data_IF_815408124016
#
_entry.id   IF_815408124016
#
_cell.length_a   1.000
_cell.length_b   1.000
_cell.length_c   1.000
_cell.angle_alpha   90.00
_cell.angle_beta   90.00
_cell.angle_gamma   90.00
#
_symmetry.space_group_name_H-M   'P 1'
#
loop_
_entity.id
_entity.type
_entity.pdbx_description
1 polymer ?
#
# COMPACT_ATOMS: atom_id res chain seq x y z
N UNK A 1 7.42 -5.12 -10.72
CA UNK A 1 7.78 -6.40 -10.31
C UNK A 1 7.45 -7.65 -11.08
N UNK A 2 5.97 -8.02 -11.44
CA UNK A 2 5.86 -8.92 -12.28
C UNK A 2 5.08 -8.88 -13.83
N UNK A 3 4.65 -7.41 -13.51
CA UNK A 3 4.13 -6.81 -14.71
C UNK A 3 5.18 -5.65 -15.36
N UNK A 4 6.42 -5.62 -14.93
CA UNK A 4 7.47 -4.58 -15.04
C UNK A 4 7.54 -3.28 -14.78
N UNK A 5 6.37 -2.91 -14.24
CA UNK A 5 6.66 -1.54 -12.99
C UNK A 5 7.28 -1.63 -12.10
N UNK A 6 8.42 -0.07 -11.94
CA UNK A 6 9.33 0.04 -10.81
C UNK A 6 8.40 0.14 -9.36
N UNK A 7 8.52 -0.44 -8.88
CA UNK A 7 7.40 -0.36 -7.47
C UNK A 7 8.07 -0.72 -6.06
N UNK A 8 7.49 0.26 -5.60
CA UNK A 8 7.72 -0.15 -3.62
C UNK A 8 6.69 -0.32 -3.22
N UNK A 9 6.47 -0.34 -1.98
CA UNK A 9 5.66 -0.74 -1.14
C UNK A 9 5.97 0.13 0.34
N UNK A 10 4.91 0.36 1.06
CA UNK A 10 4.94 0.85 2.61
C UNK A 10 3.53 0.79 3.01
N UNK A 11 3.76 0.60 4.52
CA UNK A 11 2.83 1.41 5.71
C UNK A 11 3.23 2.46 6.23
N UNK A 12 1.79 3.28 6.65
CA UNK A 12 2.08 4.80 7.36
C UNK A 12 2.09 4.66 8.45
N UNK A 13 1.18 3.50 9.30
CA UNK A 13 0.94 3.02 10.43
C UNK A 13 2.77 3.38 11.77
N UNK A 14 1.96 3.62 13.03
CA UNK A 14 3.62 3.60 14.01
C UNK A 14 4.28 2.33 13.97
N UNK A 15 3.55 1.07 14.11
CA UNK A 15 3.61 -0.05 14.00
C UNK A 15 3.37 -0.91 12.93
N UNK A 16 3.59 -2.45 13.23
CA UNK A 16 3.24 -3.56 12.03
C UNK A 16 2.41 -3.87 12.84
N UNK A 17 1.18 -4.08 12.27
CA UNK A 17 0.10 -4.83 13.02
C UNK A 17 -0.40 -6.12 12.62
N UNK A 18 -0.64 -7.18 13.32
CA UNK A 18 -0.97 -8.68 12.47
C UNK A 18 -2.22 -9.06 13.16
N UNK A 19 -3.60 -9.51 12.92
CA UNK A 19 -4.25 -10.21 13.85
C UNK A 19 -3.68 -11.76 14.67
N UNK A 20 -4.11 -11.13 16.22
CA UNK A 20 -3.90 -12.21 17.07
C UNK A 20 -4.94 -12.99 17.29
N UNK A 21 -4.94 -13.61 18.65
CA UNK A 21 -5.99 -14.77 19.00
C UNK A 21 -7.25 -14.19 19.42
N UNK A 22 -7.74 -12.72 19.51
CA UNK A 22 -8.34 -12.20 19.55
C UNK A 22 -8.23 -10.61 19.89
N UNK A 23 -9.30 -9.64 19.01
CA UNK A 23 -8.79 -8.50 18.27
C UNK A 23 -8.26 -7.18 19.35
N UNK A 24 -8.47 -7.95 20.85
CA UNK A 24 -7.64 -7.07 22.03
C UNK A 24 -6.32 -7.76 21.91
N UNK A 25 -5.33 -8.50 21.05
CA UNK A 25 -4.37 -9.00 20.91
C UNK A 25 -4.00 -9.19 20.16
N UNK A 26 -3.64 -8.21 19.14
CA UNK A 26 -3.05 -7.99 18.10
C UNK A 26 -1.23 -8.39 17.78
N UNK A 27 -0.40 -8.98 16.98
CA UNK A 27 0.90 -9.20 17.60
C UNK A 27 1.39 -7.87 16.62
N UNK A 28 2.26 -6.97 17.80
CA UNK A 28 2.74 -5.92 17.09
C UNK A 28 4.40 -5.81 17.12
N UNK A 29 4.51 -5.16 15.94
CA UNK A 29 6.06 -5.18 15.55
C UNK A 29 6.87 -3.71 15.20
N UNK A 30 7.71 -3.87 15.66
CA UNK A 30 8.76 -2.49 14.69
C UNK A 30 8.80 -2.56 13.65
N UNK A 31 8.67 -1.86 12.11
CA UNK A 31 9.07 -2.01 10.64
C UNK A 31 10.50 -2.48 10.22
N UNK A 32 11.49 -2.61 11.40
CA UNK A 32 12.39 -2.91 11.00
C UNK A 32 12.91 -4.42 11.37
N UNK A 33 11.61 -4.95 11.74
CA UNK A 33 11.53 -6.13 12.12
C UNK A 33 11.03 -7.44 11.00
N UNK A 34 12.84 -7.92 10.44
CA UNK A 34 12.37 -8.85 9.04
C UNK A 34 11.40 -9.84 9.13
N UNK A 35 10.31 -10.21 8.06
CA UNK A 35 9.20 -10.92 7.72
C UNK A 35 9.87 -12.34 8.06
N UNK A 36 10.78 -12.93 8.14
CA UNK A 36 10.77 -14.04 8.36
C UNK A 36 11.07 -14.26 9.90
N UNK A 37 11.66 -13.24 10.77
CA UNK A 37 11.88 -13.10 12.22
C UNK A 37 9.91 -12.98 12.60
N UNK A 38 9.08 -12.32 12.06
CA UNK A 38 7.82 -12.49 12.23
C UNK A 38 6.93 -13.70 12.21
N UNK A 39 7.58 -14.57 10.98
CA UNK A 39 7.15 -15.90 10.64
C UNK A 39 7.67 -16.80 11.73
N UNK A 40 8.90 -17.03 12.79
CA UNK A 40 9.24 -17.56 13.45
C UNK A 40 8.16 -16.98 14.46
N UNK A 41 8.38 -15.97 14.70
CA UNK A 41 7.88 -15.93 16.38
C UNK A 41 6.52 -16.42 16.01
N UNK A 42 5.63 -16.32 15.44
CA UNK A 42 4.04 -16.40 15.02
C UNK A 42 3.68 -18.31 15.20
N UNK A 43 5.13 -18.81 14.40
CA UNK A 43 4.79 -20.21 14.15
C UNK A 43 5.30 -20.37 15.49
N UNK A 44 6.25 -20.37 16.26
CA UNK A 44 6.37 -20.67 17.73
C UNK A 44 5.67 -20.50 19.02
N UNK A 45 4.46 -19.35 18.56
CA UNK A 45 3.06 -18.75 19.11
C UNK A 45 2.23 -19.87 18.89
N UNK A 46 1.81 -20.00 17.74
CA UNK A 46 0.30 -20.90 17.68
C UNK A 46 0.22 -21.30 15.72
N UNK A 47 0.83 -22.11 16.04
CA UNK A 47 1.39 -22.71 14.44
C UNK A 47 -0.33 -23.18 13.76
N UNK A 48 -1.31 -23.38 14.60
CA UNK A 48 -2.70 -23.78 13.79
C UNK A 48 -3.21 -22.72 13.64
N UNK A 49 -3.68 -21.45 14.76
CA UNK A 49 -4.23 -20.36 14.47
C UNK A 49 -3.35 -19.79 13.48
N UNK A 50 -2.19 -19.41 13.10
CA UNK A 50 -1.68 -18.45 11.91
C UNK A 50 -1.34 -19.07 10.37
N UNK A 51 -1.63 -20.37 10.63
CA UNK A 51 -2.00 -21.33 9.13
C UNK A 51 -3.50 -20.94 8.71
N UNK A 52 -4.37 -21.49 9.74
CA UNK A 52 -5.67 -21.32 9.34
C UNK A 52 -5.95 -19.77 9.14
N UNK A 53 -5.85 -18.65 9.25
CA UNK A 53 -6.23 -17.18 8.89
C UNK A 53 -5.42 -16.85 8.16
N UNK A 54 -4.27 -17.92 8.00
CA UNK A 54 -3.57 -17.51 6.56
C UNK A 54 -2.28 -16.34 6.57
N UNK A 55 -1.90 -16.27 7.84
CA UNK A 55 -1.12 -15.06 8.30
C UNK A 55 0.24 -15.80 7.94
N UNK A 56 0.70 -17.02 7.96
CA UNK A 56 1.90 -17.60 7.77
C UNK A 56 1.99 -17.35 6.56
N UNK A 57 1.63 -17.76 5.87
CA UNK A 57 1.08 -18.19 4.12
C UNK A 57 1.42 -16.52 3.89
N UNK A 58 1.05 -15.29 3.72
CA UNK A 58 1.11 -14.03 3.89
C UNK A 58 2.58 -13.64 4.18
N UNK A 59 3.42 -13.84 5.70
CA UNK A 59 3.99 -13.83 5.67
C UNK A 59 5.68 -14.60 4.86
N UNK A 60 5.32 -15.50 4.29
CA UNK A 60 6.22 -16.17 3.29
C UNK A 60 6.18 -16.02 2.24
N UNK A 61 5.22 -15.58 1.79
CA UNK A 61 4.71 -14.81 0.23
C UNK A 61 5.35 -13.19 0.42
N UNK A 62 5.78 -12.38 1.54
CA UNK A 62 6.10 -11.31 1.59
C UNK A 62 7.73 -11.45 1.99
N UNK A 63 8.55 -12.15 2.58
CA UNK A 63 9.97 -12.22 2.83
C UNK A 63 10.64 -12.85 0.90
N UNK A 64 9.49 -13.42 0.28
CA UNK A 64 10.10 -13.61 -1.05
C UNK A 64 10.35 -12.26 -2.02
N UNK A 65 9.62 -11.15 -1.62
CA UNK A 65 9.22 -9.98 -2.53
C UNK A 65 10.61 -8.67 -1.91
N UNK A 66 10.53 -8.61 -0.36
CA UNK A 66 11.34 -7.87 0.79
C UNK A 66 12.04 -8.38 2.30
N UNK A 67 12.62 -8.27 2.52
CA UNK A 67 13.48 -8.50 4.01
C UNK A 67 12.44 -7.65 5.29
N UNK A 68 12.02 -6.68 5.34
CA UNK A 68 11.22 -6.10 6.49
C UNK A 68 10.28 -5.24 5.71
N UNK A 69 9.47 -5.19 6.56
CA UNK A 69 8.04 -3.77 6.37
C UNK A 69 8.87 -2.41 6.40
N UNK A 70 8.58 -1.55 5.22
CA UNK A 70 9.23 -0.09 5.68
C UNK A 70 8.08 0.63 5.95
N UNK A 71 8.84 1.44 6.31
CA UNK A 71 7.34 3.25 6.23
C UNK A 71 7.59 4.05 6.04
N UNK A 72 6.48 4.46 5.03
CA UNK A 72 6.56 5.49 3.98
C UNK A 72 7.05 6.93 4.44
N UNK A 73 6.28 7.30 5.79
CA UNK A 73 7.47 8.57 6.40
C UNK A 73 8.46 9.10 6.82
N UNK A 74 9.70 7.22 6.42
CA UNK A 74 10.57 7.39 6.86
C UNK A 74 11.75 6.95 5.03
N UNK A 75 10.83 7.11 4.07
CA UNK A 75 11.26 6.58 2.82
C UNK A 75 11.97 8.17 2.28
N UNK A 76 13.01 8.54 1.63
CA UNK A 76 13.23 9.87 1.12
C UNK A 76 13.12 9.71 -0.64
N UNK A 77 12.97 8.25 -1.08
CA UNK A 77 12.34 8.16 -1.83
C UNK A 77 11.01 9.15 -2.72
N UNK A 78 11.70 9.38 -4.18
CA UNK A 78 10.46 10.03 -4.95
C UNK A 78 9.90 8.86 -6.21
N UNK A 79 8.02 9.45 -6.43
CA UNK A 79 7.38 8.72 -6.87
C UNK A 79 6.61 9.41 -8.06
N UNK A 80 6.28 9.00 -9.51
CA UNK A 80 5.57 9.66 -10.27
C UNK A 80 4.38 9.52 -9.19
N UNK A 81 3.32 8.47 -9.16
CA UNK A 81 2.61 7.93 -8.91
C UNK A 81 2.49 7.11 -7.54
N UNK A 82 1.54 7.64 -6.50
CA UNK A 82 1.70 6.88 -5.08
C UNK A 82 0.36 6.54 -4.95
N UNK A 83 -0.20 5.39 -4.61
CA UNK A 83 -1.45 4.40 -4.36
C UNK A 83 -2.17 4.29 -2.77
N UNK A 84 -2.33 4.52 -2.39
CA UNK A 84 -3.20 4.10 -1.44
C UNK A 84 -4.69 3.22 -1.34
N UNK A 85 -4.66 2.57 -0.23
CA UNK A 85 -5.72 1.27 0.06
C UNK A 85 -6.66 1.74 0.97
N UNK A 86 -6.74 2.69 1.50
CA UNK A 86 -7.83 3.67 2.36
C UNK A 86 -8.11 4.43 2.37
N UNK A 87 -8.75 5.23 2.35
CA UNK A 87 -8.26 6.88 3.08
C UNK A 87 -8.30 7.22 3.98
N UNK A 88 -7.88 6.62 5.10
CA UNK A 88 -6.89 7.35 6.12
C UNK A 88 -5.55 7.37 6.13
N UNK A 89 -4.87 6.35 4.70
CA UNK A 89 -3.74 6.13 4.65
C UNK A 89 -3.44 7.26 3.38
N UNK A 90 -4.53 7.63 2.73
CA UNK A 90 -4.05 8.55 2.06
C UNK A 90 -4.60 10.26 2.41
N UNK A 91 -4.64 9.98 3.80
CA UNK A 91 -4.78 11.31 4.17
C UNK A 91 -3.11 11.45 5.37
N UNK A 92 -2.60 10.01 5.67
CA UNK A 92 -1.69 10.14 6.31
C UNK A 92 -0.24 10.21 4.79
N UNK A 93 -0.88 10.31 3.53
CA UNK A 93 0.29 10.42 3.09
C UNK A 93 0.48 11.87 2.87
N UNK A 94 -0.57 12.36 2.48
CA UNK A 94 -0.74 13.89 2.04
C UNK A 94 -0.90 14.82 3.11
N UNK A 95 -1.31 14.79 3.97
CA UNK A 95 -1.40 15.90 5.01
C UNK A 95 -0.05 15.69 5.87
N UNK A 96 0.39 14.49 6.71
CA UNK A 96 1.37 14.07 7.70
C UNK A 96 2.23 13.86 6.92
N UNK A 97 3.06 13.88 5.69
CA UNK A 97 4.17 13.11 5.02
C UNK A 97 4.70 14.56 4.17
N UNK A 98 3.68 14.76 3.20
CA UNK A 98 3.89 15.06 1.88
C UNK A 98 3.84 16.80 2.18
N UNK A 99 2.70 17.23 2.46
CA UNK A 99 2.35 19.01 2.59
C UNK A 99 3.36 18.84 4.23
N UNK A 100 3.93 18.00 5.05
CA UNK A 100 4.63 18.60 6.35
C UNK A 100 6.34 18.61 6.33
N UNK A 101 6.74 18.05 4.88
CA UNK A 101 7.99 18.18 4.88
C UNK A 101 8.39 19.53 3.67
N UNK A 102 9.40 19.90 3.59
CA UNK A 102 9.98 21.08 2.92
C UNK A 102 9.69 20.61 1.44
N UNK A 103 9.57 21.23 0.91
CA UNK A 103 9.19 21.41 -0.83
C UNK A 103 10.84 22.17 -1.30
N UNK A 104 11.57 20.89 -2.10
CA UNK A 104 12.74 21.06 -2.52
C UNK A 104 12.36 21.62 -4.00
N UNK A 105 12.28 20.03 -4.87
CA UNK A 105 12.06 19.90 -6.19
C UNK A 105 10.74 20.49 -6.98
N UNK A 106 10.14 20.95 -6.08
CA UNK A 106 8.33 21.65 -6.61
C UNK A 106 8.14 20.06 -7.98
N UNK A 107 8.80 19.05 -7.64
CA UNK A 107 7.83 18.22 -8.96
C UNK A 107 6.81 17.44 -8.30
N UNK A 108 6.02 17.05 -9.07
CA UNK A 108 4.67 16.79 -8.88
C UNK A 108 4.55 15.23 -8.17
N UNK A 109 3.94 14.65 -8.02
CA UNK A 109 3.16 13.54 -7.49
C UNK A 109 2.19 13.18 -7.73
N UNK A 110 1.34 12.46 -8.03
CA UNK A 110 -0.56 11.81 -8.18
C UNK A 110 -0.47 10.77 -7.10
N UNK A 111 -1.07 11.26 -6.38
CA UNK A 111 -1.79 10.15 -5.07
C UNK A 111 -3.16 10.19 -5.42
N UNK A 112 -3.35 8.89 -5.49
CA UNK A 112 -4.88 8.70 -5.31
C UNK A 112 -5.05 6.94 -4.61
N UNK A 113 -6.19 7.29 -4.20
CA UNK A 113 -6.65 6.42 -3.17
C UNK A 113 -7.94 5.44 -3.85
N UNK A 114 -7.69 4.43 -3.88
CA UNK A 114 -8.51 3.13 -3.86
C UNK A 114 -8.95 2.03 -2.80
N UNK A 115 -10.27 2.10 -2.13
CA UNK A 115 -10.80 1.66 -1.18
C UNK A 115 -10.77 0.23 -1.30
N UNK A 116 -9.74 -0.57 -0.19
CA UNK A 116 -9.45 -2.12 0.01
C UNK A 116 -9.91 -2.44 0.95
N UNK A 117 -10.88 -3.43 1.20
CA UNK A 117 -11.09 -3.83 2.24
C UNK A 117 -9.98 -4.77 2.62
N UNK A 118 -9.32 -4.68 4.39
CA UNK A 118 -8.35 -5.39 4.80
C UNK A 118 -8.61 -6.90 5.09
N UNK A 119 -8.82 -8.06 4.33
CA UNK A 119 -8.93 -9.46 3.59
C UNK A 119 -8.22 -9.77 2.51
N UNK A 120 -7.85 -11.28 2.64
CA UNK A 120 -6.99 -11.80 1.40
C UNK A 120 -7.80 -11.73 -0.02
N UNK A 121 -8.98 -11.93 0.19
CA UNK A 121 -9.92 -11.52 -1.13
C UNK A 121 -9.87 -10.56 -2.15
N UNK A 122 -10.48 -9.33 -0.86
CA UNK A 122 -10.53 -7.82 -1.54
C UNK A 122 -9.39 -7.45 -1.85
N UNK A 123 -8.18 -7.43 -1.07
CA UNK A 123 -6.75 -7.10 -1.00
C UNK A 123 -6.53 -8.07 -2.90
N UNK A 124 -6.65 -8.83 -2.84
CA UNK A 124 -6.45 -9.59 -4.77
C UNK A 124 -7.09 -8.97 -5.64
N UNK A 125 -8.44 -8.77 -5.21
CA UNK A 125 -8.88 -8.07 -6.12
C UNK A 125 -8.55 -7.02 -6.65
N UNK A 126 -8.29 -6.11 -5.40
CA UNK A 126 -7.66 -4.63 -5.45
C UNK A 126 -6.48 -4.80 -5.94
N UNK A 127 -5.68 -5.41 -5.89
CA UNK A 127 -3.92 -5.67 -6.70
C UNK A 127 -3.97 -5.68 -7.90
N UNK A 128 -5.39 -6.34 -8.12
CA UNK A 128 -5.85 -6.44 -9.82
C UNK A 128 -6.60 -5.14 -10.40
N UNK A 129 -7.16 -4.67 -9.77
CA UNK A 129 -7.53 -2.97 -10.00
C UNK A 129 -6.65 -1.70 -10.21
N UNK A 130 -5.60 -2.15 -9.16
CA UNK A 130 -4.62 -1.21 -9.10
C UNK A 130 -3.70 -1.17 -10.34
N UNK A 131 -3.59 -2.62 -10.08
CA UNK A 131 -2.51 -2.80 -11.54
C UNK A 131 -3.32 -2.38 -12.60
N UNK A 132 -4.61 -2.48 -13.29
CA UNK A 132 -5.25 -1.80 -14.26
C UNK A 132 -4.96 -0.38 -14.45
N UNK A 133 -5.50 -0.14 -13.34
CA UNK A 133 -5.28 1.51 -13.28
C UNK A 133 -3.94 1.74 -13.29
N UNK A 134 -2.72 1.35 -13.04
CA UNK A 134 -1.13 1.95 -13.92
C UNK A 134 -0.87 1.14 -14.94
N UNK A 135 -1.61 0.19 -15.40
CA UNK A 135 -1.36 0.29 -17.11
C UNK A 135 -2.42 0.90 -18.01
N UNK A 136 -3.65 1.39 -17.29
CA UNK A 136 -4.26 2.75 -18.14
C UNK A 136 -3.25 4.42 -17.98
N UNK A 137 -2.66 4.57 -17.04
CA UNK A 137 -2.11 5.64 -16.80
C UNK A 137 -0.77 5.54 -17.46
N UNK A 138 0.31 4.28 -17.82
CA UNK A 138 1.65 4.00 -18.36
C UNK A 138 1.00 4.05 -19.98
N UNK A 139 -0.35 3.67 -20.57
CA UNK A 139 -0.35 4.45 -21.54
C UNK A 139 -0.98 5.43 -22.27
N UNK A 140 -1.15 6.27 -21.35
CA UNK A 140 -1.68 7.65 -21.63
C UNK A 140 -0.10 8.64 -21.80
N UNK A 141 -0.63 9.61 -22.99
CA UNK A 141 0.60 10.25 -23.25
C UNK A 141 0.83 11.59 -22.66
N UNK A 142 -0.29 12.34 -22.29
CA UNK A 142 -0.25 12.98 -20.90
C UNK A 142 -1.30 12.55 -19.54
N UNK A 143 -0.60 12.66 -18.77
CA UNK A 143 -1.02 12.29 -17.92
C UNK A 143 -1.70 13.28 -16.75
N UNK A 144 -1.52 14.45 -16.65
CA UNK A 144 -1.63 15.23 -16.27
C UNK A 144 -3.12 15.93 -16.51
N UNK A 145 -3.31 16.14 -17.78
CA UNK A 145 -4.37 16.40 -18.54
C UNK A 145 -5.42 15.33 -18.55
N UNK A 146 -5.41 13.93 -18.82
CA UNK A 146 -5.79 13.00 -18.94
C UNK A 146 -6.46 12.16 -17.67
N UNK A 147 -5.69 12.53 -16.31
CA UNK A 147 -5.95 11.76 -15.07
C UNK A 147 -7.31 12.20 -14.67
N UNK A 148 -7.87 13.11 -14.64
CA UNK A 148 -9.56 13.28 -14.52
C UNK A 148 -10.76 12.46 -15.04
N UNK A 149 -10.61 12.21 -16.57
CA UNK A 149 -11.47 11.35 -17.44
C UNK A 149 -10.68 9.79 -16.98
N UNK A 150 -9.68 9.61 -16.47
CA UNK A 150 -9.40 8.18 -16.77
C UNK A 150 -9.99 7.69 -15.08
N UNK A 151 -9.86 8.52 -13.92
CA UNK A 151 -10.29 8.29 -12.81
C UNK A 151 -11.75 8.28 -12.63
N UNK A 152 -12.52 9.15 -13.59
CA UNK A 152 -13.91 9.02 -13.89
C UNK A 152 -14.64 7.74 -14.45
N UNK A 153 -13.55 7.29 -15.89
CA UNK A 153 -14.02 5.51 -16.21
C UNK A 153 -13.29 4.84 -15.35
N UNK A 154 -12.82 4.98 -14.56
CA UNK A 154 -12.37 4.04 -12.96
C UNK A 154 -13.54 3.81 -12.41
N UNK A 155 -13.55 5.08 -11.90
CA UNK A 155 -14.93 5.25 -10.50
C UNK A 155 -16.06 4.54 -11.33
N UNK A 156 -16.90 4.72 -12.73
CA UNK A 156 -17.95 4.13 -13.36
C UNK A 156 -17.66 2.81 -13.67
N UNK A 157 -16.51 1.91 -13.89
CA UNK A 157 -16.07 0.71 -13.97
C UNK A 157 -16.02 0.06 -12.60
N UNK A 158 -15.44 0.92 -11.84
CA UNK A 158 -15.35 -0.25 -10.79
C UNK A 158 -16.38 -0.19 -9.64
N UNK A 159 -17.15 0.43 -10.12
CA UNK A 159 -18.28 1.36 -8.68
C UNK A 159 -17.64 1.82 -7.51
N UNK A 160 -16.66 2.38 -7.58
CA UNK A 160 -16.00 3.04 -6.18
C UNK A 160 -15.55 4.15 -6.47
N UNK A 161 -15.60 4.81 -5.43
CA UNK A 161 -14.72 6.20 -5.51
C UNK A 161 -13.63 6.40 -4.93
N UNK A 162 -12.74 7.11 -6.41
CA UNK A 162 -11.11 7.45 -6.35
C UNK A 162 -10.72 9.08 -5.77
N UNK A 163 -10.10 8.68 -4.70
CA UNK A 163 -9.75 10.33 -4.07
C UNK A 163 -8.37 10.57 -5.52
N UNK A 164 -8.16 11.90 -5.90
CA UNK A 164 -6.80 12.21 -6.31
C UNK A 164 -6.96 13.35 -5.68
N UNK A 165 -5.23 13.34 -5.84
CA UNK A 165 -4.68 14.40 -5.81
C UNK A 165 -3.06 14.50 -6.24
N UNK A 166 -2.41 16.40 -6.45
CA UNK A 166 -1.83 16.38 -6.82
C UNK A 166 -0.71 17.01 -5.42
N UNK A 167 0.50 16.44 -5.18
CA UNK A 167 1.65 16.74 -4.00
C UNK A 167 2.73 16.88 -4.59
N UNK A 168 3.80 18.13 -4.17
CA UNK A 168 4.89 18.47 -4.71
C UNK A 168 6.15 17.72 -3.80
N UNK A 169 7.41 17.31 -4.42
CA UNK A 169 8.39 16.96 -3.73
C UNK A 169 9.06 18.24 -3.46
#
# INVERSE_FOLDING_TARGET
SKKGFDVRSFGTGTHVKLPGPSPDKPNIYEFKTPYDAMYQDLLQRDKDLYTQNGILHMLDRNRRIKPCPERFQECPDRFDLILTCEERVYDQVVEADLSGREQESFQPVHVINVDVQDNHEDATLGAFLICELCQCIQLTEDLDNEIDELVQDFEEKSGKLILHTVCFY
#
